data_IF_803981782820
#
_entry.id   IF_803981782820
#
_cell.length_a   1.000
_cell.length_b   1.000
_cell.length_c   1.000
_cell.angle_alpha   90.00
_cell.angle_beta   90.00
_cell.angle_gamma   90.00
#
_symmetry.space_group_name_H-M   'P 1'
#
loop_
_entity.id
_entity.type
_entity.pdbx_description
1 polymer ?
#
# COMPACT_ATOMS: atom_id res chain seq x y z
N UNK A 1 -3.27 -22.00 -2.58
CA UNK A 1 -3.12 -20.72 -1.88
C UNK A 1 -3.74 -20.80 -0.16
N UNK A 2 -2.75 -20.17 0.31
CA UNK A 2 -3.19 -20.50 1.66
C UNK A 2 -4.56 -19.73 2.04
N UNK A 3 -5.10 -20.54 3.32
CA UNK A 3 -6.45 -19.87 3.92
C UNK A 3 -6.25 -19.57 5.17
N UNK A 4 -7.31 -18.88 5.62
CA UNK A 4 -7.00 -18.15 7.33
C UNK A 4 -8.66 -18.33 7.66
N UNK A 5 -8.94 -19.07 9.07
CA UNK A 5 -10.68 -18.94 9.33
C UNK A 5 -10.23 -18.67 10.34
N UNK A 6 -11.28 -17.48 10.71
CA UNK A 6 -11.10 -15.93 11.75
C UNK A 6 -12.46 -16.66 12.59
N UNK A 7 -12.50 -16.15 13.71
CA UNK A 7 -13.58 -16.60 15.03
C UNK A 7 -13.88 -14.92 14.67
N UNK A 8 -15.41 -14.93 15.06
CA UNK A 8 -15.73 -13.37 14.71
C UNK A 8 -16.71 -13.33 16.31
N UNK A 9 -16.95 -11.96 16.70
CA UNK A 9 -17.80 -12.19 17.54
C UNK A 9 -19.45 -12.21 17.14
N UNK A 10 -20.26 -12.57 17.90
CA UNK A 10 -22.03 -13.00 17.03
C UNK A 10 -21.98 -11.62 16.52
N UNK A 11 -22.16 -10.63 16.89
CA UNK A 11 -22.77 -8.90 16.84
C UNK A 11 -21.96 -8.59 15.86
N UNK A 12 -20.55 -8.74 15.72
CA UNK A 12 -20.02 -8.26 14.37
C UNK A 12 -20.44 -9.18 12.80
N UNK A 13 -20.62 -10.42 13.02
CA UNK A 13 -20.80 -11.27 12.00
C UNK A 13 -22.47 -10.79 11.60
N UNK A 14 -23.29 -10.31 12.75
CA UNK A 14 -24.60 -9.83 12.16
C UNK A 14 -24.97 -8.72 11.43
N UNK A 15 -23.82 -7.54 11.75
CA UNK A 15 -23.43 -6.83 11.12
C UNK A 15 -23.09 -6.52 9.73
N UNK A 16 -22.12 -7.59 9.51
CA UNK A 16 -21.63 -7.39 8.72
C UNK A 16 -22.58 -8.53 7.34
N UNK A 17 -23.57 -9.14 7.90
CA UNK A 17 -24.32 -9.72 7.06
C UNK A 17 -25.52 -8.94 6.78
N UNK A 18 -25.70 -7.57 7.28
CA UNK A 18 -26.21 -6.00 6.55
C UNK A 18 -25.81 -6.08 5.46
N UNK A 19 -24.76 -6.10 5.27
CA UNK A 19 -24.11 -5.38 3.52
C UNK A 19 -23.55 -6.63 3.11
N UNK A 20 -24.02 -7.69 2.40
CA UNK A 20 -24.33 -8.59 1.69
C UNK A 20 -23.29 -8.46 0.53
N UNK A 21 -23.66 -7.53 -0.01
CA UNK A 21 -22.31 -6.73 -1.50
C UNK A 21 -20.85 -7.16 -0.99
N UNK A 22 -20.68 -6.55 0.05
CA UNK A 22 -18.95 -6.24 0.54
C UNK A 22 -18.40 -7.32 0.43
N UNK A 23 -17.54 -7.22 -0.22
CA UNK A 23 -16.63 -8.37 -0.40
C UNK A 23 -15.71 -8.45 1.14
N UNK A 24 -16.44 -8.94 1.86
CA UNK A 24 -15.83 -9.21 3.47
C UNK A 24 -13.91 -10.07 3.33
N UNK A 25 -14.01 -10.65 2.67
CA UNK A 25 -12.53 -11.75 2.34
C UNK A 25 -11.71 -10.49 1.90
N UNK A 26 -12.11 -9.90 0.76
CA UNK A 26 -11.05 -8.41 1.23
C UNK A 26 -10.72 -7.83 1.65
N UNK A 27 -11.41 -7.06 2.79
CA UNK A 27 -11.88 -5.75 3.67
C UNK A 27 -10.36 -6.59 4.49
N UNK A 28 -10.78 -7.91 4.64
CA UNK A 28 -10.39 -8.58 5.48
C UNK A 28 -8.53 -8.80 5.41
N UNK A 29 -8.77 -8.84 4.18
CA UNK A 29 -6.87 -8.79 3.55
C UNK A 29 -6.45 -7.28 3.73
N UNK A 30 -7.33 -6.16 3.22
CA UNK A 30 -6.69 -5.26 2.84
C UNK A 30 -6.07 -5.01 4.35
N UNK A 31 -6.72 -4.67 5.95
CA UNK A 31 -6.99 -4.31 6.88
C UNK A 31 -5.27 -5.34 7.67
N UNK A 32 -5.51 -6.50 6.59
CA UNK A 32 -4.40 -7.36 7.65
C UNK A 32 -2.72 -7.28 6.54
N UNK A 33 -2.69 -6.52 5.57
CA UNK A 33 -1.49 -5.87 4.97
C UNK A 33 -1.51 -4.10 5.64
N UNK A 34 -2.47 -3.39 5.57
CA UNK A 34 -2.30 -2.21 6.80
C UNK A 34 -1.87 -2.56 7.94
N UNK A 35 -2.33 -3.54 8.70
CA UNK A 35 -1.73 -3.58 10.05
C UNK A 35 0.00 -4.20 10.14
N UNK A 36 0.14 -4.91 9.33
CA UNK A 36 1.41 -5.38 8.86
C UNK A 36 2.24 -4.08 7.92
N UNK A 37 1.92 -3.15 7.84
CA UNK A 37 2.78 -1.71 7.72
C UNK A 37 2.73 -0.94 8.74
N UNK A 38 2.34 -0.88 8.99
CA UNK A 38 2.07 -0.31 10.24
C UNK A 38 3.08 -0.96 11.17
N UNK A 39 3.67 -2.41 11.51
CA UNK A 39 4.11 -3.04 12.55
C UNK A 39 5.10 -2.52 11.70
N UNK A 40 5.48 -2.55 10.28
CA UNK A 40 6.89 -2.10 9.79
C UNK A 40 7.32 -0.65 9.69
N UNK A 41 6.43 0.36 10.29
CA UNK A 41 7.01 1.25 10.03
C UNK A 41 6.65 1.92 8.51
N UNK A 42 5.86 0.84 7.97
CA UNK A 42 5.72 1.49 6.40
C UNK A 42 4.67 2.24 6.02
N UNK A 43 4.86 3.15 5.51
CA UNK A 43 3.44 3.77 5.03
C UNK A 43 3.16 3.63 3.27
N UNK A 44 2.08 3.43 3.34
CA UNK A 44 0.81 3.40 2.03
C UNK A 44 1.24 3.98 1.60
N UNK A 45 1.64 4.04 0.11
CA UNK A 45 2.24 5.58 -0.71
C UNK A 45 0.87 6.03 -0.75
N UNK A 46 -0.29 5.52 -1.34
CA UNK A 46 -1.49 6.23 -1.88
C UNK A 46 -2.01 7.16 -0.54
N UNK A 47 -1.33 6.92 1.27
CA UNK A 47 -1.95 7.44 2.00
C UNK A 47 -0.71 8.54 2.13
N UNK A 48 0.79 8.59 1.78
CA UNK A 48 1.43 9.78 1.85
C UNK A 48 1.35 10.37 0.76
N UNK A 49 0.83 10.36 -0.37
CA UNK A 49 0.03 11.10 -1.43
C UNK A 49 -0.38 11.85 -1.06
N UNK A 50 -1.28 11.71 -0.09
CA UNK A 50 -2.38 12.53 0.66
C UNK A 50 -2.06 13.80 1.42
N UNK A 51 -0.94 12.98 2.29
CA UNK A 51 -0.20 13.70 3.12
C UNK A 51 0.86 14.80 3.25
N UNK A 52 1.25 14.53 1.70
CA UNK A 52 2.18 15.46 1.14
C UNK A 52 1.74 17.18 1.17
N UNK A 53 2.81 18.11 0.96
CA UNK A 53 2.42 19.49 0.59
C UNK A 53 1.93 19.26 -0.72
N UNK A 54 0.83 20.25 -1.04
CA UNK A 54 0.09 20.13 -2.84
C UNK A 54 1.07 20.82 -3.28
N UNK A 55 2.29 21.29 -3.21
CA UNK A 55 3.49 21.49 -4.10
C UNK A 55 4.45 20.21 -4.30
N UNK A 56 4.78 19.56 -3.80
CA UNK A 56 5.23 18.09 -4.25
C UNK A 56 4.85 17.31 -4.28
N UNK A 57 3.37 17.11 -4.29
CA UNK A 57 2.57 16.30 -5.12
C UNK A 57 2.32 16.98 -6.46
N UNK A 58 2.00 18.12 -7.14
CA UNK A 58 2.23 18.68 -8.23
C UNK A 58 3.23 18.41 -8.68
N UNK A 59 4.72 18.66 -8.22
CA UNK A 59 5.68 18.55 -8.66
C UNK A 59 6.26 16.87 -8.84
N UNK A 60 4.71 16.15 -8.43
CA UNK A 60 5.44 14.40 -8.49
C UNK A 60 4.64 14.00 -9.77
N UNK A 61 3.43 15.02 -10.22
CA UNK A 61 2.81 14.36 -11.07
C UNK A 61 3.12 15.26 -12.45
N UNK A 62 3.66 16.01 -12.44
CA UNK A 62 4.66 17.20 -13.32
C UNK A 62 6.19 16.20 -13.68
N UNK A 63 6.41 14.70 -13.10
CA UNK A 63 7.76 14.52 -13.37
C UNK A 63 7.18 13.79 -15.03
N UNK A 64 7.86 13.93 -15.97
CA UNK A 64 8.39 13.00 -16.82
C UNK A 64 9.50 11.82 -16.54
N UNK A 65 8.20 10.90 -15.92
CA UNK A 65 8.67 9.51 -15.60
C UNK A 65 9.49 8.75 -16.55
N UNK A 66 8.83 8.45 -17.73
CA UNK A 66 10.37 7.85 -18.94
C UNK A 66 11.70 8.72 -18.69
N UNK A 67 11.90 9.90 -18.54
CA UNK A 67 13.16 10.05 -18.27
C UNK A 67 13.76 9.86 -16.67
N UNK A 68 13.14 9.72 -16.09
CA UNK A 68 13.40 9.31 -15.14
C UNK A 68 13.37 8.04 -14.60
N UNK A 69 12.68 6.98 -15.25
CA UNK A 69 13.24 5.61 -15.57
C UNK A 69 14.38 5.19 -15.68
N UNK A 70 15.24 5.58 -17.03
CA UNK A 70 16.38 5.66 -17.35
C UNK A 70 17.65 6.20 -15.95
N UNK A 71 17.41 7.11 -16.15
CA UNK A 71 17.92 7.58 -15.26
C UNK A 71 18.61 6.87 -13.45
N UNK A 72 17.51 6.46 -13.36
CA UNK A 72 17.00 5.18 -11.84
C UNK A 72 17.39 3.92 -12.30
N UNK A 73 17.22 3.77 -13.67
CA UNK A 73 18.52 1.94 -14.43
C UNK A 73 19.54 2.15 -14.64
N UNK A 74 20.35 3.65 -14.85
CA UNK A 74 21.68 3.16 -14.94
C UNK A 74 22.33 3.42 -13.47
N UNK A 75 21.54 4.34 -12.81
CA UNK A 75 21.76 4.32 -11.13
C UNK A 75 22.12 2.39 -10.55
N UNK A 76 20.84 2.05 -10.65
CA UNK A 76 20.65 0.78 -10.36
C UNK A 76 21.86 -0.36 -11.02
N UNK A 77 22.96 -0.17 -11.99
CA UNK A 77 23.81 -0.92 -12.57
C UNK A 77 24.92 -0.38 -12.09
N UNK A 78 25.25 0.50 -11.60
CA UNK A 78 26.08 1.75 -10.54
C UNK A 78 26.91 0.66 -8.91
N UNK A 79 27.91 -0.19 -9.09
CA UNK A 79 28.36 -0.33 -8.23
C UNK A 79 29.70 0.21 -7.77
N UNK A 80 29.78 1.35 -7.22
CA UNK A 80 30.58 1.91 -6.97
C UNK A 80 31.50 1.23 -6.23
N UNK A 81 33.07 0.98 -6.90
CA UNK A 81 34.23 0.44 -6.65
C UNK A 81 34.11 -0.71 -5.56
N UNK A 82 33.74 -2.18 -5.89
CA UNK A 82 34.71 -3.44 -5.32
C UNK A 82 36.13 -2.89 -5.16
N UNK A 83 36.97 -2.20 -3.46
CA UNK A 83 37.78 -2.31 -3.53
C UNK A 83 37.93 -3.99 -2.80
#
# INVERSE_FOLDING_TARGET
>A
MPHITLSIPKELFEEMKKYPEVKWSEVARKAIRRYLMELKDEIDGEDLLKELPQEIRRGIEELQWEEFSEEVVKLRGFRPGGS
#
